data_IF_308829120791
#
_entry.id   IF_308829120791
#
_cell.length_a   1.000
_cell.length_b   1.000
_cell.length_c   1.000
_cell.angle_alpha   90.00
_cell.angle_beta   90.00
_cell.angle_gamma   90.00
#
_symmetry.space_group_name_H-M   'P 1'
#
loop_
_entity.id
_entity.type
_entity.pdbx_description
1 polymer ?
#
# COMPACT_ATOMS: atom_id res chain seq x y z
N UNK A 1 13.11 -10.95 12.98
CA UNK A 1 12.30 -10.25 12.66
C UNK A 1 11.81 -10.37 11.20
N UNK A 2 10.67 -10.42 10.89
CA UNK A 2 9.89 -10.92 9.10
C UNK A 2 10.57 -9.25 8.38
N UNK A 3 11.41 -9.11 7.53
CA UNK A 3 11.51 -7.80 6.67
C UNK A 3 10.33 -8.02 5.44
N UNK A 4 10.02 -6.40 5.01
CA UNK A 4 8.63 -6.39 3.97
C UNK A 4 8.89 -6.75 3.04
N UNK A 5 8.31 -7.64 2.68
CA UNK A 5 8.21 -7.98 1.05
C UNK A 5 7.53 -6.74 -0.06
N UNK A 6 8.17 -6.02 -0.27
CA UNK A 6 7.18 -5.22 -1.25
C UNK A 6 6.69 -5.94 -2.51
N UNK A 7 5.48 -5.82 -2.76
CA UNK A 7 4.67 -5.37 -3.84
C UNK A 7 4.19 -4.57 -4.19
N UNK A 8 4.30 -3.95 -5.70
CA UNK A 8 3.97 -3.11 -6.61
C UNK A 8 2.67 -3.49 -7.20
N UNK A 9 1.59 -2.21 -6.80
CA UNK A 9 0.61 -2.79 -7.31
C UNK A 9 0.07 -2.50 -8.86
N UNK A 10 -0.51 -2.86 -9.24
CA UNK A 10 -1.04 -2.95 -10.50
C UNK A 10 -1.25 -1.92 -11.59
N UNK A 11 -1.85 -0.80 -10.45
CA UNK A 11 -2.30 0.02 -10.58
C UNK A 11 -1.71 1.26 -10.95
N UNK A 12 -0.23 1.08 -10.49
CA UNK A 12 1.03 1.54 -10.83
C UNK A 12 1.16 2.23 -11.84
N UNK A 13 1.04 2.49 -13.11
CA UNK A 13 1.54 3.09 -14.38
C UNK A 13 2.34 4.23 -14.46
N UNK A 14 3.61 4.08 -15.46
CA UNK A 14 4.32 5.44 -15.55
C UNK A 14 4.18 6.79 -15.25
N UNK A 15 2.60 6.76 -15.97
CA UNK A 15 2.06 8.38 -15.35
C UNK A 15 1.98 9.46 -14.33
N UNK A 16 2.87 8.45 -13.15
CA UNK A 16 3.17 8.89 -11.77
C UNK A 16 2.26 8.81 -10.69
N UNK A 17 2.10 7.98 -10.67
CA UNK A 17 1.07 6.97 -9.52
C UNK A 17 1.56 6.36 -8.94
N UNK A 18 2.74 5.89 -8.13
CA UNK A 18 3.26 4.14 -8.04
C UNK A 18 3.28 4.64 -6.60
N UNK A 19 2.88 2.62 -6.01
CA UNK A 19 2.48 2.79 -4.75
C UNK A 19 3.12 1.47 -4.38
N UNK A 20 3.41 1.05 -3.41
CA UNK A 20 4.19 -0.58 -2.82
C UNK A 20 3.48 -1.08 -1.71
N UNK A 21 2.97 -2.22 -1.23
CA UNK A 21 2.34 -2.56 -0.49
C UNK A 21 3.21 -3.89 0.06
N UNK A 22 3.68 -4.18 1.20
CA UNK A 22 3.77 -5.59 2.48
C UNK A 22 2.73 -5.46 3.44
N UNK A 23 2.17 -6.95 3.21
CA UNK A 23 1.66 -7.18 4.19
C UNK A 23 1.88 -8.86 4.32
N UNK A 24 3.03 -9.14 4.53
CA UNK A 24 3.62 -10.42 5.46
C UNK A 24 3.91 -10.57 6.52
N UNK A 25 4.12 -9.20 7.50
CA UNK A 25 4.22 -8.69 8.74
C UNK A 25 2.87 -8.91 9.29
N UNK A 26 3.18 -9.51 10.84
CA UNK A 26 2.14 -10.09 11.63
C UNK A 26 1.62 -8.58 12.00
N UNK A 27 0.36 -8.39 12.20
CA UNK A 27 -0.48 -7.83 12.56
C UNK A 27 -0.50 -6.71 12.00
N UNK A 28 0.49 -5.98 10.72
CA UNK A 28 0.55 -5.06 9.77
C UNK A 28 0.40 -4.73 8.38
N UNK A 29 0.05 -3.80 7.69
CA UNK A 29 0.23 -3.44 6.42
C UNK A 29 1.30 -2.71 6.34
N UNK A 30 2.15 -2.38 5.45
CA UNK A 30 2.97 -1.08 5.15
C UNK A 30 2.29 -0.88 3.67
N UNK A 31 2.37 0.40 3.57
CA UNK A 31 2.53 0.95 1.99
C UNK A 31 3.20 2.42 2.22
N UNK A 32 3.81 2.01 0.74
CA UNK A 32 5.00 3.43 0.81
C UNK A 32 4.86 3.74 -0.89
N UNK A 33 4.91 5.23 -1.03
CA UNK A 33 5.65 5.68 -2.22
C UNK A 33 7.26 4.72 -2.94
N UNK A 34 5.96 3.98 -4.12
CA UNK A 34 7.70 3.07 -4.86
C UNK A 34 8.73 4.42 -5.79
N UNK A 35 8.54 5.55 -5.69
CA UNK A 35 9.32 6.96 -5.80
C UNK A 35 10.61 7.42 -4.90
N UNK A 36 10.00 7.12 -3.76
CA UNK A 36 10.86 7.01 -2.14
C UNK A 36 10.88 6.50 -1.85
N UNK A 37 11.47 5.13 -2.12
CA UNK A 37 11.71 3.83 -1.52
C UNK A 37 12.51 4.04 0.11
N UNK A 38 12.85 5.05 0.07
CA UNK A 38 13.79 5.62 1.62
C UNK A 38 12.91 6.29 2.35
N UNK A 39 11.76 7.04 2.10
CA UNK A 39 10.71 7.69 2.74
C UNK A 39 9.76 6.60 3.97
N UNK A 40 9.22 7.36 4.68
CA UNK A 40 8.38 7.21 5.30
C UNK A 40 7.45 6.00 4.58
N UNK A 41 7.08 4.82 5.38
CA UNK A 41 5.55 4.17 5.20
C UNK A 41 4.58 4.78 6.23
N UNK A 42 3.28 4.53 5.10
CA UNK A 42 2.12 4.72 6.30
C UNK A 42 1.71 2.89 6.77
N UNK A 43 1.25 3.18 8.07
CA UNK A 43 1.31 1.66 8.85
C UNK A 43 -0.16 1.43 9.20
N UNK A 44 -0.53 0.23 8.79
CA UNK A 44 -2.32 -0.32 8.89
C UNK A 44 -2.29 -1.12 9.91
N UNK A 45 -3.40 -1.32 10.52
CA UNK A 45 -3.63 -2.94 10.70
C UNK A 45 -4.38 -3.39 9.72
N UNK A 46 -3.80 -4.78 9.63
CA UNK A 46 -5.03 -5.52 8.80
C UNK A 46 -6.61 -5.14 8.71
N UNK A 47 -7.24 -4.63 9.12
CA UNK A 47 -8.79 -4.24 9.22
C UNK A 47 -8.97 -3.15 8.77
N UNK A 48 -8.06 -2.04 9.17
CA UNK A 48 -8.02 -0.90 8.66
C UNK A 48 -7.81 -0.36 6.97
N UNK A 49 -6.51 -1.63 6.36
CA UNK A 49 -6.08 -1.19 5.61
C UNK A 49 -7.38 -2.12 4.49
N UNK A 50 -8.18 -3.26 4.70
CA UNK A 50 -9.19 -3.74 3.86
C UNK A 50 -10.56 -2.91 4.37
N UNK A 51 -10.46 -1.85 5.09
CA UNK A 51 -11.72 -0.93 4.89
C UNK A 51 -11.63 -0.32 3.71
N UNK A 52 -10.24 0.61 4.03
CA UNK A 52 -9.76 1.29 2.93
C UNK A 52 -10.02 1.33 1.91
N UNK A 53 -9.25 -0.14 1.14
CA UNK A 53 -9.56 -0.57 0.42
C UNK A 53 -10.61 -1.10 -0.72
N UNK A 54 -11.92 -1.40 0.09
CA UNK A 54 -12.72 -1.32 0.15
C UNK A 54 -13.63 -0.46 -0.45
N UNK A 55 -13.38 0.66 0.39
CA UNK A 55 -14.04 2.12 0.25
C UNK A 55 -13.62 2.74 -0.93
N UNK A 56 -12.48 2.56 -1.51
CA UNK A 56 -11.74 3.20 -2.63
C UNK A 56 -12.09 2.39 -4.18
N UNK A 57 -12.30 0.82 -3.88
CA UNK A 57 -12.79 0.70 -4.82
C UNK A 57 -14.32 0.57 -5.01
N UNK A 58 -15.27 1.56 -3.96
CA UNK A 58 -17.10 1.91 -4.31
C UNK A 58 -16.88 3.34 -4.28
N UNK A 59 -15.58 4.22 -4.13
CA UNK A 59 -15.88 5.47 -4.64
C UNK A 59 -15.90 5.73 -5.88
N UNK A 60 -16.41 6.50 -6.24
CA UNK A 60 -16.59 6.85 -8.04
C UNK A 60 -14.90 7.64 -8.03
N UNK A 61 -14.81 7.34 -9.26
CA UNK A 61 -13.46 8.46 -10.07
C UNK A 61 -14.17 9.16 -10.48
N UNK A 62 -14.35 10.50 -9.68
CA UNK A 62 -14.49 11.65 -10.56
C UNK A 62 -13.15 11.87 -11.71
#
# INVERSE_FOLDING_TARGET
MRQPQWYKSSRSDNAGNCVEVAGNLPGVVLVRDSKDPSGPALTFTPEAWRSLVTHLHRAPVD
#
